data_IF_734103685327
#
_entry.id   IF_734103685327
#
_cell.length_a   1.000
_cell.length_b   1.000
_cell.length_c   1.000
_cell.angle_alpha   90.00
_cell.angle_beta   90.00
_cell.angle_gamma   90.00
#
_symmetry.space_group_name_H-M   'P 1'
#
loop_
_entity.id
_entity.type
_entity.pdbx_description
1 polymer ?
#
# COMPACT_ATOMS: atom_id res chain seq x y z
N UNK A 1 -18.03 32.46 -65.53
CA UNK A 1 -17.85 30.97 -65.52
C UNK A 1 -16.48 30.79 -65.36
N UNK A 2 -15.88 30.75 -64.21
CA UNK A 2 -14.10 29.87 -64.34
C UNK A 2 -13.71 29.65 -62.71
N UNK A 3 -13.88 28.43 -62.54
CA UNK A 3 -13.91 27.65 -61.06
C UNK A 3 -12.81 28.35 -60.22
N UNK A 4 -12.84 28.10 -58.87
CA UNK A 4 -12.01 28.24 -57.72
C UNK A 4 -11.05 27.20 -57.50
N UNK A 5 -9.68 27.37 -57.49
CA UNK A 5 -8.66 26.10 -57.08
C UNK A 5 -8.60 26.85 -55.75
N UNK A 6 -9.19 26.63 -54.95
CA UNK A 6 -8.80 26.18 -53.37
C UNK A 6 -8.03 25.45 -52.65
N UNK A 7 -6.41 24.82 -53.30
CA UNK A 7 -6.00 24.06 -52.21
C UNK A 7 -6.23 23.93 -51.24
N UNK A 8 -6.86 23.76 -50.30
CA UNK A 8 -7.11 23.39 -48.92
C UNK A 8 -5.90 22.37 -48.49
N UNK A 9 -5.09 23.00 -47.83
CA UNK A 9 -3.73 22.10 -47.38
C UNK A 9 -4.58 21.12 -46.00
N UNK A 10 -5.11 19.91 -45.74
CA UNK A 10 -5.61 19.82 -44.63
C UNK A 10 -4.37 19.50 -43.46
N UNK A 11 -4.73 20.31 -42.84
CA UNK A 11 -3.46 20.59 -41.05
C UNK A 11 -3.99 18.89 -40.43
N UNK A 12 -3.34 18.49 -40.27
CA UNK A 12 -2.97 17.10 -39.54
C UNK A 12 -3.85 17.10 -38.27
N UNK A 13 -4.69 17.21 -37.67
CA UNK A 13 -5.37 16.60 -36.70
C UNK A 13 -4.17 15.90 -35.66
N UNK A 14 -3.20 16.58 -35.00
CA UNK A 14 -2.39 15.29 -33.67
C UNK A 14 -3.85 15.06 -32.79
N UNK A 15 -4.11 13.53 -32.63
CA UNK A 15 -5.13 12.64 -31.77
C UNK A 15 -4.56 13.25 -30.56
N UNK A 16 -5.72 14.03 -29.86
CA UNK A 16 -5.24 14.21 -28.66
C UNK A 16 -5.52 13.03 -27.78
N UNK A 17 -4.19 12.73 -27.32
CA UNK A 17 -3.92 11.07 -26.40
C UNK A 17 -5.34 11.50 -25.70
N UNK A 18 -6.13 10.43 -24.87
CA UNK A 18 -6.84 10.54 -24.54
C UNK A 18 -6.54 11.15 -22.47
N UNK A 19 -7.20 11.42 -21.66
CA UNK A 19 -6.36 12.31 -20.22
C UNK A 19 -6.28 10.92 -19.46
N UNK A 20 -6.83 9.30 -19.48
CA UNK A 20 -6.45 8.44 -19.00
C UNK A 20 -5.34 7.81 -19.38
N UNK A 21 -4.88 8.19 -20.56
CA UNK A 21 -3.37 7.67 -21.32
C UNK A 21 -2.57 8.61 -20.36
N UNK A 22 -2.55 9.35 -20.81
CA UNK A 22 -1.53 10.62 -20.25
C UNK A 22 -1.50 10.53 -19.04
N UNK A 23 -2.42 10.27 -17.78
CA UNK A 23 -2.53 10.06 -16.49
C UNK A 23 -1.61 8.77 -16.42
N UNK A 24 -2.03 7.72 -16.93
CA UNK A 24 -1.44 6.49 -16.68
C UNK A 24 -0.15 6.47 -16.72
N UNK A 25 0.89 6.93 -17.74
CA UNK A 25 2.39 7.34 -18.40
C UNK A 25 2.87 7.94 -17.22
N UNK A 26 2.35 8.35 -16.47
CA UNK A 26 3.09 9.20 -15.04
C UNK A 26 3.38 8.48 -13.93
N UNK A 27 2.63 7.18 -14.27
CA UNK A 27 3.20 6.04 -12.82
C UNK A 27 4.04 5.02 -13.27
N UNK A 28 4.64 5.28 -14.75
CA UNK A 28 6.06 4.40 -15.26
C UNK A 28 7.13 5.75 -14.51
N UNK A 29 6.78 6.59 -14.67
CA UNK A 29 7.33 7.91 -14.73
C UNK A 29 8.08 7.83 -12.94
N UNK A 30 6.85 7.80 -12.08
CA UNK A 30 6.84 7.38 -10.83
C UNK A 30 7.19 6.32 -10.05
N UNK A 31 7.01 5.12 -10.18
CA UNK A 31 7.84 3.83 -10.26
C UNK A 31 9.38 4.19 -10.63
N UNK A 32 10.08 4.33 -11.55
CA UNK A 32 11.03 5.01 -11.80
C UNK A 32 11.59 5.53 -10.86
N UNK A 33 10.91 6.77 -10.49
CA UNK A 33 11.42 7.52 -9.31
C UNK A 33 12.05 6.99 -8.32
N UNK A 34 10.75 5.91 -7.57
CA UNK A 34 10.85 5.49 -6.30
C UNK A 34 11.92 4.08 -6.26
N UNK A 35 12.46 3.89 -7.48
CA UNK A 35 13.46 3.35 -7.30
C UNK A 35 15.27 3.64 -7.49
N UNK A 36 14.74 5.26 -7.15
CA UNK A 36 16.51 5.90 -7.22
C UNK A 36 16.87 5.86 -6.09
N UNK A 37 17.86 5.51 -6.23
CA UNK A 37 18.83 5.70 -4.85
C UNK A 37 20.01 7.12 -4.83
N UNK A 38 19.53 7.46 -3.38
CA UNK A 38 20.91 8.46 -2.87
C UNK A 38 22.23 7.77 -1.74
N UNK A 39 23.46 8.33 -2.74
CA UNK A 39 24.13 8.24 -1.36
C UNK A 39 24.11 8.77 -0.02
N UNK A 40 23.72 8.67 1.28
CA UNK A 40 23.60 8.73 2.62
C UNK A 40 25.11 8.58 3.42
N UNK A 41 25.47 8.53 4.32
CA UNK A 41 26.09 8.36 5.63
C UNK A 41 26.09 7.11 5.82
N UNK A 42 25.05 6.73 6.16
CA UNK A 42 25.03 5.29 6.30
C UNK A 42 24.55 3.99 5.61
N UNK A 43 24.84 4.59 3.99
CA UNK A 43 24.44 3.56 3.13
C UNK A 43 23.51 4.08 2.55
N UNK A 44 22.89 3.74 1.41
CA UNK A 44 22.27 4.40 0.34
C UNK A 44 20.98 4.47 0.99
N UNK A 45 20.10 5.41 0.85
CA UNK A 45 18.64 5.48 0.97
C UNK A 45 17.88 5.62 -0.36
N UNK A 46 16.35 5.24 -0.59
CA UNK A 46 16.07 5.43 -1.32
C UNK A 46 15.58 7.45 -1.68
N UNK A 47 15.53 7.69 -2.82
CA UNK A 47 15.79 8.68 -2.57
C UNK A 47 14.20 9.52 -2.51
N UNK A 48 13.30 8.91 -2.46
CA UNK A 48 11.98 9.76 -2.13
C UNK A 48 11.78 9.07 -0.24
N UNK A 49 12.36 8.81 0.72
CA UNK A 49 12.15 8.07 1.82
C UNK A 49 13.18 9.68 2.32
N UNK A 50 14.56 10.32 1.87
CA UNK A 50 14.77 11.58 2.23
C UNK A 50 13.70 12.56 2.27
N UNK A 51 13.35 12.91 1.42
CA UNK A 51 12.76 13.91 1.52
C UNK A 51 10.82 13.98 1.99
N UNK A 52 10.77 12.77 2.59
CA UNK A 52 9.26 12.88 3.18
C UNK A 52 9.25 12.29 4.53
N UNK A 53 10.51 12.37 5.32
CA UNK A 53 11.15 12.38 6.94
C UNK A 53 10.22 10.79 7.17
N UNK A 54 10.56 9.35 6.15
CA UNK A 54 9.51 8.45 6.85
C UNK A 54 10.49 7.25 6.90
N UNK A 55 9.89 6.88 8.49
CA UNK A 55 10.66 5.92 9.08
C UNK A 55 10.42 4.61 8.09
N UNK A 56 11.70 4.39 7.14
CA UNK A 56 11.44 3.66 6.27
C UNK A 56 11.81 2.06 6.80
N UNK A 57 10.62 1.22 7.33
CA UNK A 57 10.85 -0.14 7.00
C UNK A 57 10.89 -1.01 5.24
N UNK A 58 12.04 -1.05 5.11
CA UNK A 58 11.85 -1.54 3.57
C UNK A 58 11.87 -3.00 3.41
N UNK A 59 10.75 -3.41 4.32
CA UNK A 59 10.22 -4.95 4.00
C UNK A 59 8.82 -4.48 4.24
N UNK A 60 8.24 -2.99 4.58
CA UNK A 60 7.06 -2.88 5.43
C UNK A 60 6.02 -2.06 4.73
N UNK A 61 7.29 -0.86 4.31
CA UNK A 61 6.25 0.08 3.89
C UNK A 61 5.80 0.12 2.35
N UNK A 62 4.36 0.77 1.75
CA UNK A 62 3.97 0.72 0.54
C UNK A 62 4.75 2.24 0.05
N UNK A 63 5.07 2.10 -1.40
CA UNK A 63 5.84 2.99 -2.13
C UNK A 63 4.91 4.51 -2.15
N UNK A 64 5.49 5.74 -1.73
CA UNK A 64 4.65 6.48 -1.79
C UNK A 64 3.36 6.73 -2.26
N UNK A 65 2.08 6.88 -1.84
CA UNK A 65 0.84 6.95 -2.30
C UNK A 65 0.77 8.29 -3.10
N UNK A 66 -0.60 8.00 -4.08
CA UNK A 66 -0.63 9.10 -5.14
C UNK A 66 -2.48 9.41 -4.84
N UNK A 67 -2.72 10.40 -4.33
CA UNK A 67 -4.44 10.72 -4.67
C UNK A 67 -4.44 11.21 -5.97
N UNK A 68 -5.85 10.53 -6.65
CA UNK A 68 -5.86 11.41 -7.89
C UNK A 68 -7.50 11.71 -7.66
N UNK A 69 -7.96 13.16 -7.79
CA UNK A 69 -8.65 13.91 -7.30
C UNK A 69 -9.54 14.39 -8.73
N UNK A 70 -10.67 13.76 -9.01
CA UNK A 70 -11.36 14.03 -10.47
C UNK A 70 -12.58 15.19 -9.98
N UNK A 71 -12.83 16.27 -11.03
CA UNK A 71 -13.69 16.83 -10.53
C UNK A 71 -14.49 16.54 -12.51
N UNK A 72 -15.99 16.33 -12.33
CA UNK A 72 -16.65 15.77 -13.35
C UNK A 72 -16.75 17.51 -13.79
N UNK A 73 -16.24 17.84 -15.41
CA UNK A 73 -16.80 18.82 -15.70
C UNK A 73 -17.17 18.38 -17.33
N UNK A 74 -18.08 18.87 -17.67
CA UNK A 74 -18.55 18.22 -18.70
C UNK A 74 -18.79 17.20 -19.17
N UNK A 75 -19.10 16.19 -20.79
CA UNK A 75 -19.76 15.13 -20.67
C UNK A 75 -19.08 13.50 -20.63
N UNK A 76 -17.55 14.05 -19.83
CA UNK A 76 -16.64 12.92 -19.60
C UNK A 76 -16.57 12.38 -17.71
N UNK A 77 -17.31 10.93 -18.05
CA UNK A 77 -17.79 10.36 -16.71
C UNK A 77 -16.07 10.42 -15.87
N UNK A 78 -15.82 10.72 -15.16
CA UNK A 78 -14.77 10.40 -13.94
C UNK A 78 -14.66 9.54 -13.59
N UNK A 79 -16.32 8.83 -13.32
CA UNK A 79 -16.24 6.92 -13.12
C UNK A 79 -15.50 6.45 -14.20
N UNK A 80 -15.64 6.57 -15.75
CA UNK A 80 -14.79 5.79 -16.84
C UNK A 80 -13.51 6.15 -16.67
N UNK A 81 -13.38 7.48 -16.36
CA UNK A 81 -11.59 8.07 -16.82
C UNK A 81 -10.78 7.10 -15.75
N UNK A 82 -11.26 6.97 -14.39
CA UNK A 82 -10.64 6.66 -13.03
C UNK A 82 -10.23 5.26 -13.33
N UNK A 83 -11.71 3.98 -13.78
CA UNK A 83 -11.72 3.06 -14.00
C UNK A 83 -10.40 2.51 -15.27
N UNK A 84 -10.83 3.59 -16.12
CA UNK A 84 -9.55 3.38 -17.38
C UNK A 84 -7.90 2.99 -16.65
N UNK A 85 -7.85 4.35 -15.59
CA UNK A 85 -6.43 4.49 -15.33
C UNK A 85 -6.37 3.58 -14.67
N UNK A 86 -7.18 3.23 -13.51
CA UNK A 86 -6.70 1.74 -12.66
C UNK A 86 -6.31 0.54 -13.37
N UNK A 87 -7.09 0.22 -14.81
CA UNK A 87 -6.72 -0.95 -15.41
C UNK A 87 -5.05 -0.94 -15.89
N UNK A 88 -5.39 0.44 -16.60
CA UNK A 88 -3.78 0.90 -17.16
C UNK A 88 -2.45 1.08 -16.48
N UNK A 89 -2.71 0.76 -15.04
CA UNK A 89 -1.96 1.03 -14.32
C UNK A 89 -1.73 0.02 -13.30
N UNK A 90 -2.47 -1.22 -13.92
CA UNK A 90 -2.89 -2.46 -12.63
C UNK A 90 -1.26 -3.05 -12.38
N UNK A 91 0.09 -3.18 -13.29
CA UNK A 91 1.27 -3.62 -13.16
C UNK A 91 2.08 -2.96 -11.89
N UNK A 92 1.26 -1.37 -11.54
CA UNK A 92 2.27 -0.29 -10.69
C UNK A 92 1.31 -0.77 -9.27
N UNK A 93 -0.03 -1.23 -9.09
CA UNK A 93 -0.67 -0.90 -7.49
C UNK A 93 -1.23 -2.66 -7.74
N UNK A 94 -1.27 -3.24 -7.97
CA UNK A 94 -1.73 -4.80 -7.93
C UNK A 94 -0.70 -5.40 -6.99
N UNK A 95 -2.12 -5.86 -5.87
CA UNK A 95 -1.22 -6.67 -4.45
C UNK A 95 -0.74 -8.02 -5.11
N UNK A 96 -0.25 -8.99 -4.25
CA UNK A 96 -0.30 -10.58 -4.71
C UNK A 96 -0.97 -10.94 -3.33
N UNK A 97 -1.56 -11.66 -3.49
CA UNK A 97 -2.33 -12.52 -1.91
C UNK A 97 -0.93 -13.51 -1.07
N UNK A 98 -1.06 -13.19 0.36
CA UNK A 98 -0.18 -13.64 1.18
C UNK A 98 -0.57 -15.21 0.81
N UNK A 99 0.91 -15.94 1.15
CA UNK A 99 1.01 -17.31 1.31
C UNK A 99 -0.30 -18.12 1.48
N UNK A 100 -0.52 -17.67 2.94
CA UNK A 100 -2.10 -17.71 3.64
C UNK A 100 -3.30 -17.75 2.94
N UNK A 101 -3.08 -16.84 1.93
CA UNK A 101 -4.39 -16.20 1.48
C UNK A 101 -5.10 -14.82 2.10
N UNK A 102 -4.75 -14.70 3.38
CA UNK A 102 -5.44 -13.85 4.02
C UNK A 102 -5.31 -12.25 3.92
N UNK A 103 -4.41 -11.97 3.38
CA UNK A 103 -4.84 -10.55 3.03
C UNK A 103 -3.87 -10.41 1.75
N UNK A 104 -4.19 -9.29 1.06
CA UNK A 104 -3.07 -8.87 -0.35
C UNK A 104 -1.80 -8.06 0.06
N UNK A 105 -0.71 -8.57 0.12
CA UNK A 105 0.30 -8.08 0.25
C UNK A 105 0.53 -6.89 -0.87
N UNK A 106 0.92 -5.45 -0.81
CA UNK A 106 1.34 -4.32 -1.57
C UNK A 106 2.70 -4.23 -1.46
N UNK A 107 3.64 -4.90 -1.48
CA UNK A 107 5.00 -4.66 -1.21
C UNK A 107 5.67 -4.07 -2.56
N UNK A 108 6.23 -3.26 -2.54
CA UNK A 108 6.96 -2.45 -3.89
C UNK A 108 5.83 -2.00 -4.99
N UNK A 109 4.75 -2.13 -4.35
CA UNK A 109 3.18 -1.50 -4.86
C UNK A 109 3.02 -0.16 -4.27
N UNK A 110 2.77 1.00 -5.67
CA UNK A 110 1.98 2.13 -5.37
C UNK A 110 0.82 2.17 -4.81
N UNK A 111 -0.24 2.41 -3.73
CA UNK A 111 -0.81 2.90 -3.29
C UNK A 111 -1.71 4.08 -4.42
N UNK A 112 -2.36 3.68 -5.20
CA UNK A 112 -3.30 4.70 -5.86
C UNK A 112 -4.69 4.69 -5.74
N UNK A 113 -4.78 5.96 -5.28
CA UNK A 113 -6.32 6.23 -4.31
C UNK A 113 -6.87 6.86 -5.24
N UNK A 114 -8.35 6.71 -5.77
CA UNK A 114 -9.23 8.08 -6.56
C UNK A 114 -10.22 8.44 -5.79
N UNK A 115 -10.62 9.68 -5.83
CA UNK A 115 -11.80 10.27 -5.22
C UNK A 115 -12.04 10.94 -6.22
N UNK A 116 -13.45 11.64 -6.05
CA UNK A 116 -14.60 12.80 -7.02
C UNK A 116 -14.69 13.91 -5.98
N UNK A 117 -14.44 15.15 -6.59
CA UNK A 117 -14.71 16.20 -5.69
C UNK A 117 -16.44 16.73 -5.58
N UNK A 118 -17.00 16.24 -6.19
CA UNK A 118 -18.56 15.88 -5.53
C UNK A 118 -18.90 15.22 -4.38
N UNK A 119 -18.02 14.07 -4.12
CA UNK A 119 -17.85 13.52 -2.80
C UNK A 119 -17.13 13.87 -1.47
N UNK A 120 -15.95 14.82 -2.23
CA UNK A 120 -15.43 14.86 -1.06
C UNK A 120 -15.99 16.51 -0.36
N UNK A 121 -16.68 17.11 -1.14
CA UNK A 121 -17.73 18.10 -1.05
C UNK A 121 -18.80 17.67 -0.01
N UNK A 122 -19.59 16.63 0.02
CA UNK A 122 -20.66 16.02 0.07
C UNK A 122 -20.34 15.48 1.71
N UNK A 123 -19.27 14.54 1.85
CA UNK A 123 -18.93 13.70 2.93
C UNK A 123 -17.61 13.99 3.69
N UNK A 124 -16.96 15.40 2.84
CA UNK A 124 -15.97 15.64 3.97
C UNK A 124 -14.65 14.85 3.37
N UNK A 125 -13.09 15.19 3.78
CA UNK A 125 -11.82 14.62 3.73
C UNK A 125 -11.99 13.33 4.41
N UNK A 126 -12.81 13.05 5.56
CA UNK A 126 -13.15 12.26 6.69
C UNK A 126 -13.85 11.21 6.27
N UNK A 127 -14.82 11.32 5.15
CA UNK A 127 -15.73 10.20 4.81
C UNK A 127 -15.27 9.61 3.98
N UNK A 128 -16.12 7.73 3.87
CA UNK A 128 -15.41 6.92 2.75
C UNK A 128 -15.83 7.05 1.62
N UNK A 129 -15.12 7.99 1.01
CA UNK A 129 -15.38 8.36 -0.54
C UNK A 129 -13.99 8.08 -1.68
N UNK A 130 -12.83 7.81 -0.58
CA UNK A 130 -11.83 7.06 -1.53
C UNK A 130 -11.78 5.96 -2.04
N UNK A 131 -11.43 5.49 -3.12
CA UNK A 131 -11.25 3.90 -3.75
C UNK A 131 -9.98 3.82 -4.15
N UNK A 132 -9.23 3.24 -3.23
CA UNK A 132 -7.97 2.15 -3.86
C UNK A 132 -7.81 1.39 -4.37
N UNK A 133 -6.89 2.00 -5.72
CA UNK A 133 -7.34 0.89 -6.83
C UNK A 133 -6.76 -0.81 -6.21
N UNK A 134 -7.58 -1.99 -7.47
CA UNK A 134 -8.15 -3.48 -6.31
C UNK A 134 -8.99 -3.41 -5.47
N UNK A 135 -9.29 -2.43 -4.60
CA UNK A 135 -10.21 -3.00 -3.70
C UNK A 135 -11.67 -2.83 -4.07
N UNK A 136 -12.55 -3.45 -3.60
CA UNK A 136 -14.08 -3.35 -3.95
C UNK A 136 -15.12 -2.04 -3.60
N UNK A 137 -14.59 -1.30 -2.07
CA UNK A 137 -15.43 -0.44 -1.82
C UNK A 137 -14.46 0.66 -1.60
N UNK A 138 -15.40 2.04 -1.35
CA UNK A 138 -14.69 3.42 -0.78
C UNK A 138 -14.51 2.86 0.13
N UNK A 139 -13.19 3.78 0.96
CA UNK A 139 -13.24 3.62 2.43
C UNK A 139 -12.80 4.85 2.83
N UNK A 140 -12.45 5.06 4.01
CA UNK A 140 -11.26 6.40 4.33
C UNK A 140 -10.38 7.00 4.27
N UNK A 141 -9.46 7.76 4.13
CA UNK A 141 -8.05 8.26 3.39
C UNK A 141 -7.14 7.33 4.28
N UNK A 142 -6.98 6.54 5.32
CA UNK A 142 -5.88 6.22 5.79
C UNK A 142 -6.42 4.57 5.56
N UNK A 143 -7.38 4.13 5.71
CA UNK A 143 -7.65 2.93 5.59
C UNK A 143 -7.04 2.76 4.11
N UNK A 144 -7.43 3.92 2.93
CA UNK A 144 -7.40 3.44 1.58
C UNK A 144 -5.65 3.08 1.57
N UNK A 145 -4.92 4.47 2.24
CA UNK A 145 -3.70 4.43 1.57
C UNK A 145 -3.25 3.13 2.77
N UNK A 146 -3.10 2.89 3.73
CA UNK A 146 -2.48 1.94 4.48
C UNK A 146 -3.29 0.01 4.00
N UNK A 147 -2.93 -0.68 4.78
CA UNK A 147 -3.29 -2.18 5.02
C UNK A 147 -4.13 -2.50 5.91
N UNK A 148 -5.15 -2.55 6.39
CA UNK A 148 -5.26 -2.46 7.80
C UNK A 148 -6.23 -4.11 8.12
N UNK A 149 -5.99 -5.04 6.84
CA UNK A 149 -6.06 -6.54 6.84
C UNK A 149 -4.34 -6.76 6.73
N UNK A 150 -4.33 -6.91 6.49
CA UNK A 150 -2.14 -7.20 7.04
C UNK A 150 -1.78 -6.75 7.76
N UNK A 151 -1.86 -5.59 8.33
CA UNK A 151 -1.63 -5.35 9.91
C UNK A 151 -2.61 -5.95 11.09
N UNK A 152 -3.86 -6.55 10.66
CA UNK A 152 -4.60 -7.06 11.81
C UNK A 152 -4.57 -8.59 11.92
N UNK A 153 -4.26 -9.31 10.86
CA UNK A 153 -3.39 -10.64 10.66
C UNK A 153 -1.89 -10.58 11.31
N UNK A 154 -0.78 -9.56 10.90
CA UNK A 154 0.71 -9.31 11.18
C UNK A 154 0.27 -9.64 13.26
N UNK A 155 -0.57 -8.77 13.13
CA UNK A 155 -0.57 -8.77 14.77
C UNK A 155 -1.41 -9.60 15.33
N UNK A 156 -2.43 -10.60 15.18
CA UNK A 156 -2.39 -11.55 15.46
C UNK A 156 -1.98 -12.92 15.35
N UNK A 157 -1.18 -13.08 14.51
CA UNK A 157 0.36 -13.67 14.20
C UNK A 157 1.36 -13.46 15.25
N UNK A 158 1.73 -12.40 15.73
CA UNK A 158 2.87 -11.67 16.50
C UNK A 158 1.97 -12.27 18.11
N UNK A 159 0.36 -11.84 18.16
CA UNK A 159 0.16 -12.55 19.50
C UNK A 159 0.40 -13.90 19.63
N UNK A 160 -0.03 -14.54 18.66
CA UNK A 160 -0.52 -15.80 19.01
C UNK A 160 1.44 -16.33 18.83
N UNK A 161 2.13 -16.23 18.62
CA UNK A 161 3.32 -16.91 18.97
C UNK A 161 4.04 -15.93 20.04
N UNK A 162 3.49 -14.71 20.83
CA UNK A 162 4.15 -14.49 22.02
C UNK A 162 3.62 -15.45 23.29
N UNK A 163 2.28 -15.78 22.61
CA UNK A 163 1.32 -16.87 23.88
C UNK A 163 2.22 -17.90 23.36
N UNK A 164 2.63 -18.78 22.69
CA UNK A 164 3.20 -20.01 22.77
C UNK A 164 4.95 -19.75 22.96
N UNK A 165 5.26 -18.59 23.03
CA UNK A 165 6.73 -18.40 23.63
C UNK A 165 6.64 -18.61 24.88
N UNK A 166 5.45 -17.78 25.80
CA UNK A 166 5.15 -17.56 26.69
C UNK A 166 4.72 -18.74 27.68
N UNK A 167 4.07 -19.60 27.19
CA UNK A 167 4.00 -21.66 27.15
C UNK A 167 4.88 -22.20 27.60
N UNK A 168 5.58 -22.39 26.14
CA UNK A 168 7.03 -23.02 26.36
C UNK A 168 7.23 -22.08 27.76
N UNK A 169 8.01 -21.25 27.56
CA UNK A 169 9.09 -20.29 28.88
C UNK A 169 8.57 -21.29 30.51
N UNK A 170 6.86 -21.20 30.35
CA UNK A 170 6.51 -21.49 31.55
C UNK A 170 6.83 -22.80 31.79
N UNK A 171 6.37 -23.69 30.78
CA UNK A 171 6.82 -25.12 31.18
C UNK A 171 8.14 -25.71 31.34
N UNK A 172 9.23 -24.95 30.34
CA UNK A 172 10.75 -24.82 30.98
C UNK A 172 10.52 -24.70 32.40
N UNK A 173 10.52 -23.34 32.73
CA UNK A 173 10.69 -23.15 33.99
C UNK A 173 10.16 -23.61 35.48
N UNK A 174 8.84 -24.36 34.64
CA UNK A 174 8.27 -25.63 35.48
C UNK A 174 9.23 -26.59 35.95
N UNK A 175 9.54 -27.11 34.75
CA UNK A 175 9.96 -28.48 35.06
C UNK A 175 11.52 -28.42 35.65
N UNK A 176 12.51 -27.03 35.40
CA UNK A 176 13.50 -26.68 35.84
C UNK A 176 13.35 -26.45 37.44
N UNK A 177 11.80 -25.89 38.25
CA UNK A 177 11.72 -26.01 39.48
C UNK A 177 11.19 -27.07 40.21
N UNK A 178 10.46 -27.59 39.44
CA UNK A 178 9.95 -29.21 39.89
C UNK A 178 11.41 -29.83 40.02
N UNK A 179 12.46 -30.12 39.00
CA UNK A 179 14.03 -30.49 39.13
C UNK A 179 14.79 -30.35 40.21
N UNK A 180 14.46 -28.75 40.53
CA UNK A 180 15.02 -28.03 41.61
C UNK A 180 14.92 -28.71 43.12
N UNK A 181 13.07 -28.58 43.05
CA UNK A 181 12.47 -29.50 44.51
C UNK A 181 12.88 -31.02 44.77
N UNK A 182 13.11 -31.53 43.60
CA UNK A 182 13.44 -33.01 43.58
C UNK A 182 14.61 -33.63 44.08
N UNK A 183 15.91 -32.46 43.73
CA UNK A 183 17.20 -33.00 44.20
C UNK A 183 17.45 -32.00 45.17
N UNK A 184 16.51 -31.57 46.21
CA UNK A 184 16.67 -31.24 47.62
C UNK A 184 16.71 -32.74 48.25
N UNK A 185 18.16 -32.55 48.41
CA UNK A 185 18.58 -33.72 49.23
C UNK A 185 17.83 -33.82 50.80
N UNK A 186 17.40 -34.95 51.29
CA UNK A 186 16.95 -35.10 52.71
C UNK A 186 18.40 -35.11 53.62
N UNK A 187 18.36 -33.53 54.05
CA UNK A 187 19.04 -33.44 54.93
C UNK A 187 18.37 -33.18 56.33
N UNK A 188 18.27 -34.07 57.50
CA UNK A 188 17.56 -34.64 58.37
C UNK A 188 16.62 -35.64 58.30
N UNK A 189 17.32 -36.77 58.42
CA UNK A 189 17.40 -38.26 59.13
C UNK A 189 18.25 -38.78 59.48
N UNK A 190 19.40 -38.11 60.45
CA UNK A 190 20.16 -38.96 61.15
C UNK A 190 20.47 -37.66 62.52
N UNK A 191 20.29 -38.41 64.00
CA UNK A 191 21.03 -38.19 65.10
C UNK A 191 19.44 -37.67 66.20
N UNK A 192 18.81 -38.59 66.89
CA UNK A 192 19.23 -38.89 68.27
C UNK A 192 18.15 -40.20 68.28
#
# INVERSE_FOLDING_TARGET
MGAHNAHYETAGTRERRPDHVTIAAKFDRYARFYQRTAKDIVGGAWLWSIRWNYDTDPYRDPLPPILLVFNEIGARSARTQIRNIAALTRHHWEGQPDREGAFHSYRGKIPIVATRLDLLRKHGPHGPVFWRFGRKHREDLWSAVGNPREEATLRQRAQAHRERQAQENGSRRGRRRSARRGARPARGADRS
#
